data_IF_306632974505
#
_entry.id   IF_306632974505
#
_cell.length_a   1.000
_cell.length_b   1.000
_cell.length_c   1.000
_cell.angle_alpha   90.00
_cell.angle_beta   90.00
_cell.angle_gamma   90.00
#
_symmetry.space_group_name_H-M   'P 1'
#
loop_
_entity.id
_entity.type
_entity.pdbx_description
1 polymer ?
#
# COMPACT_ATOMS: atom_id res chain seq x y z
N UNK A 1 8.82 2.01 -0.62
CA UNK A 1 7.64 1.50 -0.05
C UNK A 1 7.84 -0.30 0.39
N UNK A 2 7.04 0.16 1.19
CA UNK A 2 7.30 -1.36 2.34
C UNK A 2 8.71 -1.96 3.00
N UNK A 3 9.25 -3.18 2.85
CA UNK A 3 9.84 -3.30 3.89
C UNK A 3 10.01 -3.53 5.60
N UNK A 4 9.14 -3.63 5.53
CA UNK A 4 8.71 -2.69 7.31
C UNK A 4 8.55 -2.22 8.02
N UNK A 5 8.97 -1.00 7.12
CA UNK A 5 9.47 0.46 7.69
C UNK A 5 9.22 1.07 8.86
N UNK A 6 7.17 0.73 8.88
CA UNK A 6 6.35 0.96 9.91
C UNK A 6 6.88 0.29 10.73
N UNK A 7 7.91 -0.55 10.93
CA UNK A 7 8.43 -1.53 12.25
C UNK A 7 10.15 -0.81 12.05
N UNK A 8 10.81 -0.68 11.67
CA UNK A 8 11.67 0.09 11.46
C UNK A 8 11.99 1.50 12.19
N UNK A 9 10.61 2.02 11.99
CA UNK A 9 10.81 3.62 12.61
C UNK A 9 9.66 3.70 13.74
N UNK A 10 9.32 2.55 14.29
CA UNK A 10 8.12 2.23 15.44
C UNK A 10 8.30 3.49 16.77
N UNK A 11 9.53 3.72 16.73
CA UNK A 11 9.63 4.69 17.93
C UNK A 11 9.57 6.26 17.67
N UNK A 12 9.04 6.26 16.33
CA UNK A 12 9.50 7.60 15.71
C UNK A 12 7.19 7.78 15.76
N UNK A 13 7.11 9.36 16.23
CA UNK A 13 6.08 9.79 16.17
C UNK A 13 5.40 10.72 15.56
N UNK A 14 6.29 11.17 14.50
CA UNK A 14 6.15 11.70 13.04
C UNK A 14 6.24 11.01 12.06
N UNK A 15 5.74 9.91 11.82
CA UNK A 15 5.59 8.80 10.78
C UNK A 15 4.11 8.65 10.45
N UNK A 16 3.36 8.52 9.40
CA UNK A 16 2.21 7.42 9.10
C UNK A 16 2.01 6.74 8.63
N UNK A 17 1.93 5.62 8.82
CA UNK A 17 1.59 4.28 8.38
C UNK A 17 0.68 3.88 7.25
N UNK A 18 1.12 4.02 6.06
CA UNK A 18 -0.07 3.65 4.96
C UNK A 18 -0.20 2.05 4.44
N UNK A 19 -1.19 1.75 4.57
CA UNK A 19 -1.41 0.41 3.45
C UNK A 19 -2.55 1.21 2.00
N UNK A 20 -2.30 1.18 1.16
CA UNK A 20 -2.82 1.61 -0.54
C UNK A 20 -2.91 -0.06 -1.11
N UNK A 21 -4.49 -0.05 -1.49
CA UNK A 21 -4.99 -1.08 -2.35
C UNK A 21 -5.93 -0.62 -3.29
N UNK A 22 -6.71 -1.44 -4.05
CA UNK A 22 -7.46 -1.24 -5.17
C UNK A 22 -8.26 -3.23 -5.28
N UNK A 23 -9.56 -2.91 -6.11
CA UNK A 23 -9.46 -4.00 -6.62
C UNK A 23 -8.40 -4.67 -7.71
N UNK A 24 -8.52 -5.96 -8.00
CA UNK A 24 -7.90 -6.88 -8.34
C UNK A 24 -7.89 -6.26 -9.96
N UNK A 25 -8.92 -6.26 -10.28
CA UNK A 25 -9.13 -5.52 -11.72
C UNK A 25 -8.53 -4.20 -12.09
N UNK A 26 -8.79 -3.86 -10.80
CA UNK A 26 -8.40 -1.91 -11.64
C UNK A 26 -6.37 -2.14 -11.61
N UNK A 27 -6.01 -3.09 -10.81
CA UNK A 27 -4.72 -3.23 -10.04
C UNK A 27 -4.34 -3.87 -11.39
N UNK A 28 -4.91 -5.08 -12.02
CA UNK A 28 -4.44 -5.60 -13.63
C UNK A 28 -4.08 -4.44 -14.56
N UNK A 29 -5.10 -3.65 -14.62
CA UNK A 29 -5.13 -2.84 -15.98
C UNK A 29 -4.25 -2.08 -15.97
N UNK A 30 -4.00 -1.27 -14.60
CA UNK A 30 -2.89 -0.41 -14.44
C UNK A 30 -1.38 -0.87 -14.30
N UNK A 31 -1.02 -2.07 -13.93
CA UNK A 31 0.00 -3.16 -14.18
C UNK A 31 0.34 -3.31 -15.48
N UNK A 32 -0.72 -3.65 -16.25
CA UNK A 32 -0.29 -4.22 -17.52
C UNK A 32 -0.18 -3.33 -18.19
N UNK A 33 -1.03 -2.03 -18.47
CA UNK A 33 0.01 -0.58 -19.18
C UNK A 33 0.57 -0.01 -18.79
N UNK A 34 1.20 0.08 -17.47
CA UNK A 34 2.70 0.69 -17.05
C UNK A 34 3.55 -0.07 -17.62
N UNK A 35 3.25 -2.02 -17.88
CA UNK A 35 4.20 -2.45 -18.09
C UNK A 35 4.47 -3.80 -19.16
N UNK A 36 3.68 -2.63 -19.91
CA UNK A 36 3.34 -3.45 -21.84
C UNK A 36 3.07 -5.08 -21.49
N UNK A 37 2.58 -5.25 -20.87
CA UNK A 37 2.57 -6.79 -20.58
C UNK A 37 0.69 -7.66 -20.66
N UNK A 38 0.34 -8.48 -20.88
CA UNK A 38 -0.75 -8.90 -21.30
C UNK A 38 -1.73 -8.95 -19.66
N UNK A 39 -2.74 -8.75 -19.42
CA UNK A 39 -3.62 -8.73 -18.09
C UNK A 39 -3.70 -9.85 -17.34
N UNK A 40 -3.56 -10.95 -17.97
CA UNK A 40 -2.66 -12.72 -17.65
C UNK A 40 -1.70 -12.54 -16.66
N UNK A 41 -0.56 -11.88 -17.36
CA UNK A 41 0.79 -11.61 -16.89
C UNK A 41 0.67 -10.65 -15.76
N UNK A 42 0.19 -9.68 -15.53
CA UNK A 42 -0.08 -8.75 -14.65
C UNK A 42 -0.70 -9.63 -13.47
N UNK A 43 -1.58 -10.17 -13.51
CA UNK A 43 -2.53 -10.89 -12.39
C UNK A 43 -1.49 -11.83 -11.73
N UNK A 44 -0.53 -12.40 -12.66
CA UNK A 44 0.49 -13.08 -11.97
C UNK A 44 1.36 -12.52 -11.12
N UNK A 45 2.06 -11.49 -11.75
CA UNK A 45 2.69 -10.62 -11.42
C UNK A 45 2.30 -10.18 -9.80
N UNK A 46 1.20 -9.35 -10.19
CA UNK A 46 0.03 -9.02 -9.04
C UNK A 46 0.28 -9.85 -7.25
N UNK A 47 -0.06 -11.21 -8.12
CA UNK A 47 -0.56 -12.49 -7.08
C UNK A 47 1.21 -12.27 -6.25
N UNK A 48 2.01 -12.90 -7.37
CA UNK A 48 3.47 -13.18 -6.49
C UNK A 48 3.84 -12.22 -5.94
N UNK A 49 3.59 -10.96 -6.52
CA UNK A 49 4.47 -9.68 -5.68
C UNK A 49 3.56 -9.00 -4.18
N UNK A 50 2.63 -9.52 -4.06
CA UNK A 50 1.65 -9.87 -2.89
C UNK A 50 2.28 -10.93 -2.36
N UNK A 51 2.04 -11.82 -2.45
CA UNK A 51 2.91 -13.02 -1.93
C UNK A 51 4.26 -12.91 -0.98
N UNK A 52 4.91 -12.15 -2.05
CA UNK A 52 6.45 -11.50 -1.42
C UNK A 52 5.98 -10.94 -0.62
N UNK A 53 5.69 -9.84 -0.37
CA UNK A 53 5.42 -9.12 0.44
C UNK A 53 4.86 -9.65 1.76
N UNK A 54 4.25 -9.90 1.43
CA UNK A 54 3.57 -10.52 3.10
C UNK A 54 3.91 -11.69 3.61
N UNK A 55 5.05 -12.48 2.83
CA UNK A 55 5.72 -13.49 3.35
C UNK A 55 6.98 -12.54 4.18
N UNK A 56 7.30 -11.41 3.46
CA UNK A 56 8.71 -10.49 4.25
C UNK A 56 8.17 -10.26 5.33
N UNK A 57 6.91 -9.23 5.13
CA UNK A 57 6.23 -8.49 6.30
C UNK A 57 5.96 -9.01 7.40
N UNK A 58 5.31 -10.39 7.00
CA UNK A 58 4.47 -11.14 8.21
C UNK A 58 6.08 -12.13 8.89
N UNK A 59 6.89 -12.16 8.57
CA UNK A 59 8.44 -13.08 9.23
C UNK A 59 8.73 -12.11 9.64
N UNK A 60 9.46 -10.62 9.21
CA UNK A 60 10.40 -9.45 9.99
C UNK A 60 9.46 -9.03 10.90
N UNK A 61 8.19 -9.18 11.24
CA UNK A 61 7.15 -7.81 12.05
C UNK A 61 6.06 -9.07 12.50
N UNK A 62 5.89 -8.27 13.96
CA UNK A 62 4.92 -9.18 14.33
C UNK A 62 3.53 -9.28 13.97
N UNK A 63 3.36 -8.31 12.68
CA UNK A 63 1.91 -7.93 12.06
C UNK A 63 1.60 -8.55 11.02
N UNK A 64 0.60 -8.41 10.69
CA UNK A 64 -0.14 -9.16 9.14
C UNK A 64 -0.07 -8.14 8.07
N UNK A 65 0.15 -8.63 6.96
CA UNK A 65 0.41 -7.39 5.93
C UNK A 65 -0.98 -7.60 5.51
N UNK A 66 -1.38 -6.15 5.29
CA UNK A 66 -3.25 -5.98 4.77
C UNK A 66 -3.69 -6.01 5.48
N UNK A 67 -3.84 -6.16 7.13
CA UNK A 67 -4.39 -6.23 7.84
C UNK A 67 -4.68 -4.79 8.89
N UNK A 68 -6.12 -3.47 8.61
CA UNK A 68 -6.17 -2.74 9.23
C UNK A 68 -5.50 -2.46 10.19
N UNK A 69 -5.16 -3.25 11.19
CA UNK A 69 -4.81 -3.28 12.78
C UNK A 69 -3.48 -2.79 12.96
N UNK A 70 -2.35 -2.87 11.59
CA UNK A 70 -0.94 -3.15 11.40
C UNK A 70 -0.63 -1.60 10.77
N UNK A 71 -1.65 -0.60 10.18
CA UNK A 71 -1.38 0.74 9.61
C UNK A 71 -2.24 1.44 10.22
N UNK A 72 -1.95 2.79 10.02
CA UNK A 72 -2.49 3.92 10.66
C UNK A 72 -3.66 4.62 9.47
N UNK A 73 -3.52 3.80 8.16
CA UNK A 73 -4.65 4.42 7.43
C UNK A 73 -4.63 2.89 6.18
N UNK A 74 -5.38 2.42 5.76
CA UNK A 74 -6.19 1.80 4.83
C UNK A 74 -6.79 2.51 3.62
N UNK A 75 -6.56 2.10 2.37
CA UNK A 75 -7.14 2.95 1.56
C UNK A 75 -7.24 2.62 -0.12
N UNK A 76 -8.05 2.03 -0.16
CA UNK A 76 -8.61 1.93 -1.65
C UNK A 76 -8.10 2.89 -2.63
N UNK A 77 -7.26 3.15 -3.11
CA UNK A 77 -7.20 4.48 -4.28
C UNK A 77 -8.05 4.50 -5.43
N UNK A 78 -8.70 3.06 -6.01
CA UNK A 78 -10.02 3.15 -6.83
C UNK A 78 -11.13 4.11 -6.63
N UNK A 79 -11.25 4.27 -5.04
CA UNK A 79 -12.55 4.87 -4.75
C UNK A 79 -12.26 7.04 -5.07
N UNK A 80 -11.19 6.98 -5.08
CA UNK A 80 -10.99 8.59 -4.96
C UNK A 80 -10.20 8.86 -6.56
N UNK A 81 -9.47 8.01 -7.37
CA UNK A 81 -8.25 7.64 -8.15
C UNK A 81 -7.05 8.37 -7.57
N UNK A 82 -5.96 8.64 -8.66
CA UNK A 82 -4.71 8.67 -7.99
C UNK A 82 -4.70 10.39 -7.56
N UNK A 83 -5.34 11.09 -8.02
CA UNK A 83 -5.44 12.57 -7.38
C UNK A 83 -5.69 13.05 -6.17
N UNK A 84 -7.10 12.32 -6.13
CA UNK A 84 -8.39 12.65 -4.92
C UNK A 84 -7.88 11.65 -3.61
N UNK A 85 -6.73 10.77 -3.94
CA UNK A 85 -6.31 9.69 -2.78
C UNK A 85 -5.22 10.62 -2.56
N UNK A 86 -4.08 11.54 -3.32
CA UNK A 86 -3.40 12.67 -2.81
C UNK A 86 -3.96 13.63 -2.46
N UNK A 87 -4.81 13.96 -2.62
CA UNK A 87 -5.30 15.38 -1.59
C UNK A 87 -5.82 14.77 -0.32
N UNK A 88 -6.46 13.66 -0.19
CA UNK A 88 -7.15 12.84 0.90
C UNK A 88 -5.84 12.59 1.80
N UNK A 89 -4.42 12.32 1.29
CA UNK A 89 -3.36 11.99 1.99
C UNK A 89 -2.74 13.16 2.76
N UNK A 90 -2.72 14.55 2.12
CA UNK A 90 -1.83 15.68 2.05
C UNK A 90 -3.09 16.28 3.66
N UNK A 91 -4.40 16.33 3.56
CA UNK A 91 -5.48 16.73 4.43
C UNK A 91 -4.89 15.99 5.91
N UNK A 92 -5.12 14.58 5.63
CA UNK A 92 -4.27 13.65 6.84
C UNK A 92 -2.85 14.68 7.52
N UNK A 93 -1.74 14.28 6.54
CA UNK A 93 -0.64 15.10 7.04
C UNK A 93 -0.80 16.19 7.75
N UNK A 94 -1.87 17.33 7.48
CA UNK A 94 -1.70 18.55 7.68
C UNK A 94 -2.73 18.56 8.81
N UNK A 95 -3.65 17.73 9.45
CA UNK A 95 -4.82 17.26 10.37
C UNK A 95 -3.74 16.83 11.51
N UNK A 96 -2.78 15.49 11.34
CA UNK A 96 -1.62 15.13 11.98
C UNK A 96 -0.97 16.12 12.67
N UNK A 97 -0.85 16.89 11.75
CA UNK A 97 0.69 18.14 12.35
C UNK A 97 1.86 17.85 12.28
N UNK A 98 1.95 17.19 11.36
CA UNK A 98 3.61 16.63 11.09
C UNK A 98 3.90 17.15 9.85
N UNK A 99 5.22 18.26 10.74
CA UNK A 99 5.96 18.84 9.59
C UNK A 99 7.42 18.76 9.13
#
# INVERSE_FOLDING_TARGET
IGRCADYALKDRDDVINLFITAPLENRIKRVAARNGISENEAKDRIKKTDKSRASYYNYYSAKDWGDAKSYDLCIDSSLLGIDGTVELLKDLIRIKGIK
#
